data_IF_552033215628
#
_entry.id   IF_552033215628
#
_cell.length_a   1.000
_cell.length_b   1.000
_cell.length_c   1.000
_cell.angle_alpha   90.00
_cell.angle_beta   90.00
_cell.angle_gamma   90.00
#
_symmetry.space_group_name_H-M   'P 1'
#
loop_
_entity.id
_entity.type
_entity.pdbx_description
1 polymer ?
#
# COMPACT_ATOMS: atom_id res chain seq x y z
N UNK A 1 -33.13 -23.21 -42.24
CA UNK A 1 -31.26 -23.92 -42.04
C UNK A 1 -30.70 -23.30 -43.44
N UNK A 2 -29.46 -22.42 -42.93
CA UNK A 2 -27.77 -22.52 -43.98
C UNK A 2 -27.45 -21.74 -44.45
N UNK A 3 -26.84 -20.85 -44.66
CA UNK A 3 -25.77 -20.40 -44.11
C UNK A 3 -25.14 -19.56 -44.76
N UNK A 4 -24.65 -17.82 -44.19
CA UNK A 4 -24.13 -16.52 -44.81
C UNK A 4 -22.93 -16.73 -44.25
N UNK A 5 -21.73 -17.78 -44.06
CA UNK A 5 -20.63 -17.52 -43.88
C UNK A 5 -19.98 -16.10 -44.09
N UNK A 6 -20.22 -15.01 -43.40
CA UNK A 6 -19.64 -14.12 -43.75
C UNK A 6 -17.67 -14.10 -43.18
N UNK A 7 -16.81 -14.36 -43.88
CA UNK A 7 -15.68 -14.55 -42.98
C UNK A 7 -15.04 -12.98 -42.56
N UNK A 8 -15.05 -12.22 -41.66
CA UNK A 8 -14.49 -11.78 -41.34
C UNK A 8 -12.95 -12.05 -40.86
N UNK A 9 -12.06 -11.32 -41.83
CA UNK A 9 -10.73 -11.97 -42.05
C UNK A 9 -10.36 -10.40 -40.69
N UNK A 10 -10.59 -11.13 -39.31
CA UNK A 10 -9.92 -10.15 -38.04
C UNK A 10 -8.37 -10.30 -38.95
N UNK A 11 -7.94 -9.07 -39.24
CA UNK A 11 -6.24 -8.80 -38.99
C UNK A 11 -6.17 -8.66 -37.70
N UNK A 12 -5.51 -9.46 -37.14
CA UNK A 12 -4.25 -8.79 -35.85
C UNK A 12 -3.90 -7.77 -35.69
N UNK A 13 -4.61 -6.90 -35.75
CA UNK A 13 -3.76 -5.41 -35.31
C UNK A 13 -3.16 -5.33 -33.90
N UNK A 14 -1.75 -5.53 -33.62
CA UNK A 14 -0.81 -5.02 -32.77
C UNK A 14 -1.34 -3.34 -31.64
N UNK A 15 -3.09 -4.15 -31.29
CA UNK A 15 -3.14 -3.16 -30.05
C UNK A 15 -3.40 -3.92 -28.63
N UNK A 16 -3.25 -5.73 -28.72
CA UNK A 16 -3.27 -6.58 -27.97
C UNK A 16 -2.21 -6.15 -26.77
N UNK A 17 -1.69 -5.20 -27.03
CA UNK A 17 -0.65 -4.46 -25.89
C UNK A 17 -1.31 -3.23 -24.91
N UNK A 18 -2.34 -3.31 -25.12
CA UNK A 18 -3.36 -2.64 -24.26
C UNK A 18 -3.57 -3.30 -22.78
N UNK A 19 -2.83 -3.14 -22.24
CA UNK A 19 -2.62 -2.79 -20.54
C UNK A 19 -3.01 -4.68 -19.84
N UNK A 20 -2.19 -5.20 -19.63
CA UNK A 20 -2.46 -5.56 -18.32
C UNK A 20 -2.98 -4.39 -17.14
N UNK A 21 -3.67 -3.65 -17.43
CA UNK A 21 -4.64 -3.04 -16.36
C UNK A 21 -4.95 -4.11 -15.59
N UNK A 22 -4.49 -4.71 -14.22
CA UNK A 22 -5.44 -5.47 -13.96
C UNK A 22 -6.02 -4.27 -13.04
N UNK A 23 -7.19 -4.33 -13.13
CA UNK A 23 -8.33 -3.47 -12.52
C UNK A 23 -8.07 -3.73 -11.05
N UNK A 24 -7.11 -2.74 -10.62
CA UNK A 24 -7.84 -1.59 -9.87
C UNK A 24 -9.03 -1.51 -10.11
N UNK A 25 -10.10 -2.04 -8.88
CA UNK A 25 -11.58 -1.75 -9.43
C UNK A 25 -11.70 -0.77 -8.07
N UNK A 26 -11.01 0.59 -8.46
CA UNK A 26 -11.24 1.94 -8.06
C UNK A 26 -12.70 1.85 -7.43
N UNK A 27 -12.76 2.03 -6.25
CA UNK A 27 -13.81 1.62 -5.33
C UNK A 27 -14.60 3.14 -5.87
N UNK A 28 -15.55 2.45 -6.40
CA UNK A 28 -16.85 3.59 -6.74
C UNK A 28 -17.31 4.47 -5.83
N UNK A 29 -16.60 5.43 -5.54
CA UNK A 29 -17.08 6.43 -4.91
C UNK A 29 -15.70 8.09 -4.35
N UNK A 30 -16.37 9.00 -4.41
CA UNK A 30 -15.24 10.17 -5.02
C UNK A 30 -14.45 10.78 -3.40
N UNK A 31 -13.82 9.17 -2.42
CA UNK A 31 -13.25 9.03 -1.49
C UNK A 31 -12.04 8.92 -2.01
N UNK A 32 -10.85 9.60 -1.44
CA UNK A 32 -9.23 9.34 -1.64
C UNK A 32 -8.95 7.76 -1.48
N UNK A 33 -8.56 7.44 -2.20
CA UNK A 33 -7.48 5.65 -1.02
C UNK A 33 -7.12 6.18 -0.12
N UNK A 34 -7.10 5.02 0.89
CA UNK A 34 -6.57 4.90 2.34
C UNK A 34 -5.46 4.45 2.36
N UNK A 35 -3.77 5.90 2.55
CA UNK A 35 -2.50 5.26 3.28
C UNK A 35 -2.87 5.34 4.69
N UNK A 36 -2.29 4.00 4.90
CA UNK A 36 -1.60 3.98 6.53
C UNK A 36 -0.43 3.94 6.83
N UNK A 37 -0.15 5.27 7.45
CA UNK A 37 1.54 5.14 7.80
C UNK A 37 1.70 4.74 8.44
N UNK A 38 2.43 3.32 8.71
CA UNK A 38 2.94 2.44 9.62
C UNK A 38 4.33 3.09 10.86
N UNK A 39 3.88 3.63 11.86
CA UNK A 39 4.97 4.03 12.83
C UNK A 39 5.63 3.01 13.93
N UNK A 40 4.53 1.98 13.77
CA UNK A 40 4.97 0.49 14.62
C UNK A 40 6.75 -0.09 14.31
N UNK A 41 7.34 -0.40 13.25
CA UNK A 41 8.64 -0.45 12.90
C UNK A 41 9.94 0.49 13.12
N UNK A 42 9.40 1.69 13.72
CA UNK A 42 10.91 3.02 13.67
C UNK A 42 11.02 2.71 15.50
N UNK A 43 12.28 3.03 15.23
CA UNK A 43 13.09 3.13 16.79
C UNK A 43 12.05 4.49 17.26
N UNK A 44 12.43 3.92 18.70
CA UNK A 44 11.56 4.96 19.76
C UNK A 44 12.96 5.68 19.77
N UNK A 45 12.14 6.96 19.90
CA UNK A 45 13.02 8.50 19.62
C UNK A 45 13.36 8.61 18.04
N UNK A 46 13.38 7.88 17.30
CA UNK A 46 13.53 8.14 15.93
C UNK A 46 12.28 9.18 15.42
N UNK A 47 13.60 10.65 15.39
CA UNK A 47 12.61 12.04 15.23
C UNK A 47 12.55 12.23 13.69
N UNK A 48 13.32 11.45 12.07
CA UNK A 48 13.37 11.68 11.06
C UNK A 48 12.39 11.41 10.46
N UNK A 49 11.46 10.69 10.78
CA UNK A 49 10.29 9.93 10.38
C UNK A 49 9.11 10.24 10.27
N UNK A 50 8.93 11.31 11.78
CA UNK A 50 7.81 11.75 12.73
C UNK A 50 6.95 12.87 11.34
N UNK A 51 5.18 12.10 11.80
CA UNK A 51 4.20 12.14 10.67
C UNK A 51 4.15 14.03 11.03
N UNK A 52 4.19 14.22 12.21
CA UNK A 52 3.82 15.84 12.51
C UNK A 52 5.38 17.12 12.86
N UNK A 53 6.83 16.49 12.75
CA UNK A 53 7.75 16.30 12.30
C UNK A 53 8.68 16.59 11.17
N UNK A 54 9.80 15.98 11.19
CA UNK A 54 10.47 16.20 10.20
C UNK A 54 10.13 15.34 8.85
N UNK A 55 9.51 14.69 9.00
CA UNK A 55 8.46 13.77 7.75
C UNK A 55 6.67 14.23 7.38
N UNK A 56 6.49 15.73 7.74
CA UNK A 56 5.45 16.49 7.37
C UNK A 56 5.11 16.70 6.30
N UNK A 57 6.14 17.54 5.35
CA UNK A 57 6.16 17.78 4.22
C UNK A 57 5.65 16.67 3.17
N UNK A 58 6.38 15.44 3.56
CA UNK A 58 5.95 13.84 2.61
C UNK A 58 4.31 13.68 3.18
N UNK A 59 4.10 13.81 4.38
CA UNK A 59 2.78 13.19 4.51
C UNK A 59 1.75 14.34 4.13
N UNK A 60 2.75 15.94 3.99
CA UNK A 60 1.17 16.56 3.59
C UNK A 60 0.92 16.64 2.33
N UNK A 61 1.74 16.09 1.74
CA UNK A 61 1.94 15.82 -0.23
C UNK A 61 1.13 14.45 -0.43
N UNK A 62 1.01 13.36 0.44
CA UNK A 62 0.67 12.06 -0.03
C UNK A 62 -0.75 12.41 0.70
N UNK A 63 -1.17 13.32 1.43
CA UNK A 63 -2.57 13.82 2.15
C UNK A 63 -3.06 14.83 0.44
N UNK A 64 -2.56 14.77 -0.02
CA UNK A 64 -3.30 15.36 -1.75
C UNK A 64 -3.86 14.24 -2.36
N UNK A 65 -3.69 13.02 -2.54
CA UNK A 65 -4.48 11.71 -3.17
C UNK A 65 -4.57 10.91 -2.00
N UNK A 66 -4.60 10.47 -0.49
CA UNK A 66 -4.98 9.56 0.10
C UNK A 66 -5.53 10.31 0.96
N UNK A 67 -6.49 9.52 1.79
CA UNK A 67 -6.99 9.70 2.96
C UNK A 67 -5.75 9.01 3.97
N UNK A 68 -4.85 9.88 4.53
CA UNK A 68 -3.51 9.59 5.05
C UNK A 68 -4.07 8.96 6.54
N UNK A 69 -4.06 7.75 7.44
CA UNK A 69 -3.67 7.61 8.32
C UNK A 69 -2.70 7.26 9.23
N UNK A 70 -2.40 8.00 10.26
CA UNK A 70 -1.09 7.40 11.38
C UNK A 70 -1.31 6.69 12.30
N UNK A 71 -0.72 5.57 12.67
CA UNK A 71 -0.84 4.78 13.83
C UNK A 71 0.29 3.95 14.63
N UNK A 72 0.87 3.82 15.74
CA UNK A 72 1.89 3.28 15.79
C UNK A 72 1.69 1.30 16.73
N UNK A 73 0.53 1.26 16.42
CA UNK A 73 0.11 -0.09 16.78
C UNK A 73 0.05 -1.28 15.28
N UNK A 74 1.16 -2.81 16.06
CA UNK A 74 0.99 -3.75 15.01
C UNK A 74 0.03 -3.86 14.35
N UNK A 75 0.62 -4.20 12.83
CA UNK A 75 -0.24 -4.51 11.74
C UNK A 75 -1.34 -6.01 12.10
N UNK A 76 -2.34 -5.75 11.81
CA UNK A 76 -3.11 -6.51 11.61
C UNK A 76 -4.44 -6.41 10.85
N UNK A 77 -5.15 -7.22 10.76
CA UNK A 77 -6.44 -7.70 9.59
C UNK A 77 -7.41 -6.48 10.23
N UNK A 78 -7.25 -6.57 11.51
CA UNK A 78 -8.50 -5.34 11.69
C UNK A 78 -8.04 -3.57 11.41
N UNK A 79 -6.65 -3.60 11.67
CA UNK A 79 -5.73 -2.33 10.98
C UNK A 79 -5.41 -2.15 9.88
N UNK A 80 -5.65 -2.81 8.69
CA UNK A 80 -5.47 -2.95 7.57
C UNK A 80 -6.92 -3.33 6.92
N UNK A 81 -8.10 -2.89 7.65
CA UNK A 81 -9.01 -3.17 7.51
C UNK A 81 -9.73 -2.26 6.48
N UNK A 82 -10.17 -1.91 5.48
CA UNK A 82 -10.51 0.01 4.80
C UNK A 82 -8.75 0.01 4.08
N UNK A 83 -8.04 -0.37 4.42
CA UNK A 83 -6.81 0.37 3.77
C UNK A 83 -6.17 -0.05 2.47
N UNK A 84 -5.90 0.94 1.83
CA UNK A 84 -5.58 0.64 0.12
C UNK A 84 -3.94 0.66 -0.07
N UNK A 85 -3.31 1.28 0.75
CA UNK A 85 -1.71 1.32 0.97
C UNK A 85 -1.17 1.29 2.21
N UNK A 86 -0.25 0.49 2.56
CA UNK A 86 0.75 0.50 3.83
C UNK A 86 2.04 1.84 2.89
N UNK A 87 2.21 2.36 4.02
CA UNK A 87 4.11 2.91 3.95
C UNK A 87 4.35 2.40 5.39
N UNK A 88 5.60 1.74 4.75
CA UNK A 88 6.74 1.44 6.08
C UNK A 88 7.64 2.53 5.80
N UNK A 89 8.28 3.72 6.68
CA UNK A 89 9.37 4.21 6.19
C UNK A 89 10.36 4.17 7.33
N UNK A 90 11.53 3.48 6.64
CA UNK A 90 12.39 2.78 7.36
C UNK A 90 12.93 2.33 9.06
N UNK A 91 12.25 1.15 8.60
CA UNK A 91 12.30 0.07 9.49
C UNK A 91 13.31 0.01 10.11
N UNK A 92 13.65 0.44 11.28
CA UNK A 92 14.75 0.28 11.95
C UNK A 92 15.25 -0.96 12.45
N UNK A 93 16.51 -1.46 12.03
CA UNK A 93 17.73 -2.02 12.82
C UNK A 93 18.13 -2.29 14.31
N UNK A 94 18.04 -0.72 14.66
CA UNK A 94 18.80 -0.20 15.89
C UNK A 94 18.04 0.38 16.98
N UNK A 95 18.44 0.35 17.88
CA UNK A 95 18.06 1.34 18.65
C UNK A 95 18.35 2.67 18.95
N UNK A 96 17.68 3.60 19.46
CA UNK A 96 18.18 5.15 19.34
C UNK A 96 17.97 5.60 20.77
N UNK A 97 19.10 6.01 21.54
CA UNK A 97 19.54 6.87 23.01
C UNK A 97 19.24 5.52 23.63
N UNK A 98 19.31 4.01 23.80
CA UNK A 98 19.45 3.16 24.80
C UNK A 98 17.82 2.96 25.27
N UNK A 99 16.99 3.22 23.65
CA UNK A 99 15.39 3.07 24.19
C UNK A 99 15.59 1.26 23.58
N UNK A 100 14.17 0.50 23.53
CA UNK A 100 14.43 -0.95 23.26
C UNK A 100 14.25 -0.83 21.83
N UNK A 101 14.93 -2.07 21.58
CA UNK A 101 15.24 -2.39 19.86
C UNK A 101 13.77 -2.29 19.58
N UNK A 102 14.14 -1.68 18.23
CA UNK A 102 13.07 -1.46 17.07
C UNK A 102 11.95 -2.88 16.77
N UNK A 103 10.47 -2.93 16.61
CA UNK A 103 9.72 -4.16 16.13
C UNK A 103 10.43 -4.51 14.98
N UNK A 104 10.36 -5.89 14.84
CA UNK A 104 11.17 -6.03 13.76
C UNK A 104 9.58 -7.63 12.92
N UNK A 105 9.77 -6.63 11.48
CA UNK A 105 8.93 -7.59 10.39
C UNK A 105 9.30 -9.24 10.52
N UNK A 106 8.20 -9.19 12.00
CA UNK A 106 8.07 -11.14 11.97
C UNK A 106 6.95 -12.39 11.47
N UNK A 107 7.30 -13.05 11.96
CA UNK A 107 6.31 -14.57 10.99
C UNK A 107 4.50 -13.67 11.09
N UNK A 108 4.09 -13.33 12.30
CA UNK A 108 2.52 -12.93 12.22
C UNK A 108 2.56 -11.94 11.40
N UNK A 109 3.28 -10.42 11.18
CA UNK A 109 3.46 -9.40 10.83
C UNK A 109 3.37 -9.90 9.39
N UNK A 110 4.42 -10.39 8.40
CA UNK A 110 4.05 -11.02 7.22
C UNK A 110 2.94 -11.68 6.88
N UNK A 111 2.53 -12.37 7.53
CA UNK A 111 1.00 -13.37 7.26
C UNK A 111 0.18 -12.10 6.96
N UNK A 112 0.25 -11.26 7.74
CA UNK A 112 -0.85 -10.03 7.46
C UNK A 112 -1.16 -9.15 6.33
N UNK A 113 0.56 -8.69 6.02
CA UNK A 113 0.75 -7.90 4.99
C UNK A 113 0.75 -8.93 3.88
N UNK A 114 1.42 -10.32 3.33
CA UNK A 114 0.81 -11.11 2.51
C UNK A 114 -0.62 -11.65 2.56
N UNK A 115 -1.47 -11.58 3.35
CA UNK A 115 -2.85 -11.92 2.97
C UNK A 115 -3.62 -10.35 2.10
N UNK A 116 -3.39 -9.53 3.02
CA UNK A 116 -3.16 -7.75 2.37
C UNK A 116 -2.75 -7.40 1.30
N UNK A 117 -2.11 -7.88 0.48
CA UNK A 117 -1.38 -7.66 -0.80
C UNK A 117 -2.32 -8.93 -1.91
N UNK A 118 -1.87 -10.37 -1.08
CA UNK A 118 -3.04 -11.15 -2.12
C UNK A 118 -4.48 -10.31 -2.52
N UNK A 119 -4.67 -9.79 -1.40
CA UNK A 119 -5.95 -8.71 -1.15
C UNK A 119 -6.39 -7.37 -2.10
N UNK A 120 -5.19 -7.46 -2.81
CA UNK A 120 -4.93 -6.15 -3.77
C UNK A 120 -4.46 -4.90 -3.35
N UNK A 121 -3.79 -4.83 -1.89
CA UNK A 121 -3.38 -4.32 -0.85
C UNK A 121 -2.17 -3.75 -1.55
N UNK A 122 -1.59 -2.62 -2.01
CA UNK A 122 -0.49 -2.06 -2.19
C UNK A 122 0.55 -1.74 -0.91
N UNK A 123 1.72 -2.35 -0.60
CA UNK A 123 2.93 -1.54 0.21
C UNK A 123 3.84 -1.26 -0.44
N UNK A 124 3.93 0.17 0.29
CA UNK A 124 5.62 0.44 0.22
C UNK A 124 6.32 0.07 1.37
N UNK A 125 7.42 0.02 0.83
CA UNK A 125 8.61 -0.27 2.00
C UNK A 125 9.98 0.82 1.42
N UNK A 126 10.41 1.74 2.73
CA UNK A 126 11.52 2.54 1.98
C UNK A 126 12.88 2.25 3.25
#
# INVERSE_FOLDING_TARGET
MISRVLRVQISISLCSAILFLSCFELRGGGSKPVLLYSRYYNAEGEERYLPDGNYSAVIKQLSADFDVRVHAARLSREKLKDVDLVLISNPSAHPVNGNPPPAKLDAPDRKELLQFIRNGGGVIIM
#
